data_IF_457309767056
#
_entry.id   IF_457309767056
#
_cell.length_a   1.000
_cell.length_b   1.000
_cell.length_c   1.000
_cell.angle_alpha   90.00
_cell.angle_beta   90.00
_cell.angle_gamma   90.00
#
_symmetry.space_group_name_H-M   'P 1'
#
loop_
_entity.id
_entity.type
_entity.pdbx_description
1 polymer ?
#
# COMPACT_ATOMS: atom_id res chain seq x y z
N UNK A 1 6.15 -6.74 11.54
CA UNK A 1 6.83 -6.15 9.59
C UNK A 1 5.85 -6.29 8.57
N UNK A 2 5.90 -5.16 8.07
CA UNK A 2 4.89 -4.83 7.27
C UNK A 2 5.31 -4.83 5.66
N UNK A 3 5.02 -6.43 5.62
CA UNK A 3 5.63 -6.86 3.92
C UNK A 3 4.50 -7.11 3.36
N UNK A 4 4.40 -5.89 2.20
CA UNK A 4 3.76 -6.12 0.84
C UNK A 4 4.28 -6.85 0.18
N UNK A 5 4.46 -8.04 0.37
CA UNK A 5 5.44 -8.73 -0.89
C UNK A 5 4.83 -8.94 -2.13
N UNK A 6 3.52 -9.33 -2.23
CA UNK A 6 2.62 -9.33 -3.28
C UNK A 6 1.39 -9.16 -2.97
N UNK A 7 0.96 -8.24 -3.58
CA UNK A 7 -0.84 -7.85 -3.58
C UNK A 7 -1.57 -7.75 -4.67
N UNK A 8 -2.57 -8.35 -5.14
CA UNK A 8 -3.84 -7.99 -6.05
C UNK A 8 -4.09 -6.39 -5.52
N UNK A 9 -3.78 -5.71 -6.58
CA UNK A 9 -4.08 -4.09 -6.79
C UNK A 9 -4.79 -3.61 -7.54
N UNK A 10 -5.35 -2.26 -7.78
CA UNK A 10 -5.45 -1.90 -8.43
C UNK A 10 -4.66 -0.18 -8.82
N UNK A 11 -4.14 -0.16 -10.13
CA UNK A 11 -3.80 1.13 -10.69
C UNK A 11 -4.22 2.15 -10.89
N UNK A 12 -4.82 2.84 -9.85
CA UNK A 12 -5.90 3.76 -10.02
C UNK A 12 -5.54 5.28 -10.67
N UNK A 13 -4.74 5.52 -10.40
CA UNK A 13 -4.18 6.87 -11.31
C UNK A 13 -2.78 6.57 -11.85
N UNK A 14 -2.24 6.85 -12.59
CA UNK A 14 -0.62 7.05 -13.05
C UNK A 14 -0.87 9.04 -13.90
N UNK A 15 -0.02 9.93 -12.92
CA UNK A 15 0.09 11.21 -13.12
C UNK A 15 1.67 11.71 -13.63
N UNK A 16 2.01 11.28 -14.75
CA UNK A 16 3.27 12.35 -15.26
C UNK A 16 3.08 13.76 -14.71
N UNK A 17 4.69 14.18 -14.43
CA UNK A 17 4.81 15.39 -14.68
C UNK A 17 6.27 15.78 -14.14
N UNK A 18 6.52 17.01 -14.80
CA UNK A 18 7.96 17.53 -15.23
C UNK A 18 8.66 18.21 -13.54
N UNK A 19 9.89 17.29 -13.20
CA UNK A 19 10.40 18.30 -12.23
C UNK A 19 11.57 18.81 -12.95
N UNK A 20 11.87 19.26 -12.27
CA UNK A 20 13.52 19.71 -12.08
C UNK A 20 14.30 19.54 -10.96
N UNK A 21 15.34 19.16 -12.17
CA UNK A 21 16.75 18.40 -11.25
C UNK A 21 17.90 19.30 -11.39
N UNK A 22 18.07 20.35 -10.90
CA UNK A 22 18.88 21.86 -11.09
C UNK A 22 18.32 22.40 -12.18
N UNK A 23 19.03 22.62 -13.36
CA UNK A 23 18.69 22.96 -14.30
C UNK A 23 18.26 22.65 -15.71
N UNK A 24 17.98 21.33 -14.91
CA UNK A 24 17.56 20.34 -16.37
C UNK A 24 16.52 19.68 -16.18
N UNK A 25 14.58 19.40 -16.90
CA UNK A 25 13.62 19.15 -16.56
C UNK A 25 13.90 17.71 -16.59
N UNK A 26 13.58 16.66 -15.67
CA UNK A 26 13.43 15.47 -15.38
C UNK A 26 12.38 14.96 -15.04
N UNK A 27 11.76 13.55 -16.19
CA UNK A 27 10.47 13.28 -16.06
C UNK A 27 10.20 12.68 -14.57
N UNK A 28 9.28 12.67 -14.41
CA UNK A 28 8.91 12.04 -13.01
C UNK A 28 7.22 11.81 -12.74
N UNK A 29 6.50 10.55 -12.25
CA UNK A 29 5.55 10.06 -12.48
C UNK A 29 4.84 10.05 -10.33
N UNK A 30 3.55 10.24 -10.43
CA UNK A 30 2.81 9.43 -8.98
C UNK A 30 2.19 8.48 -9.69
N UNK A 31 1.75 7.18 -9.23
CA UNK A 31 1.01 6.37 -9.06
C UNK A 31 0.44 6.26 -7.78
N UNK A 32 -0.58 6.13 -8.01
CA UNK A 32 -1.98 5.60 -6.80
C UNK A 32 -2.26 4.46 -6.94
N UNK A 33 -1.78 4.01 -6.23
CA UNK A 33 -2.24 2.23 -5.50
C UNK A 33 -3.45 1.90 -5.00
N UNK A 34 -4.17 1.01 -4.69
CA UNK A 34 -5.01 0.64 -3.78
C UNK A 34 -5.30 -0.76 -4.32
N UNK A 35 -5.73 -1.06 -3.19
CA UNK A 35 -6.66 -2.68 -2.58
C UNK A 35 -7.58 -3.16 -1.42
N UNK A 36 -8.31 -3.89 -1.76
CA UNK A 36 -9.32 -3.70 -0.44
C UNK A 36 -8.94 -5.33 -0.02
N UNK A 37 -8.82 -5.43 1.26
CA UNK A 37 -8.41 -6.46 1.82
C UNK A 37 -8.90 -6.50 3.35
N UNK A 38 -9.28 -7.43 3.99
CA UNK A 38 -9.74 -8.00 5.63
C UNK A 38 -8.84 -6.80 6.49
N UNK A 39 -9.62 -7.22 7.52
CA UNK A 39 -9.06 -5.61 8.33
C UNK A 39 -7.96 -5.88 9.08
N UNK A 40 -7.65 -7.32 9.09
CA UNK A 40 -6.38 -8.16 9.42
C UNK A 40 -5.28 -7.21 9.68
N UNK A 41 -5.10 -6.90 8.06
CA UNK A 41 -4.14 -5.76 7.03
C UNK A 41 -3.85 -4.71 8.13
N UNK A 42 -4.76 -4.13 9.19
CA UNK A 42 -4.57 -3.25 10.32
C UNK A 42 -3.43 -3.34 11.16
N UNK A 43 -3.33 -5.09 11.51
CA UNK A 43 -2.21 -5.74 12.15
C UNK A 43 -0.65 -5.70 12.03
N UNK A 44 -0.74 -5.80 10.45
CA UNK A 44 0.60 -5.23 9.77
C UNK A 44 1.12 -3.94 10.20
N UNK A 45 0.04 -2.79 10.00
CA UNK A 45 0.69 -1.76 10.27
C UNK A 45 1.15 -1.51 11.75
N UNK A 46 -0.47 -2.25 12.65
CA UNK A 46 0.02 -1.69 14.22
C UNK A 46 -0.70 -2.58 14.88
N UNK A 47 -0.18 -3.33 15.91
CA UNK A 47 -1.38 -4.48 16.31
C UNK A 47 -2.71 -4.28 16.86
N UNK A 48 -2.28 -3.31 17.47
CA UNK A 48 -3.97 -2.65 17.98
C UNK A 48 -4.87 -1.75 17.41
N UNK A 49 -4.55 -1.78 16.20
CA UNK A 49 -5.07 -0.58 14.92
C UNK A 49 -6.58 -1.43 14.52
N UNK A 50 -6.56 -2.64 14.61
CA UNK A 50 -7.56 -3.68 14.04
C UNK A 50 -8.96 -3.48 15.29
N UNK A 51 -8.37 -3.90 16.18
CA UNK A 51 -9.58 -3.77 17.51
C UNK A 51 -9.63 -2.23 18.50
N UNK A 52 -9.20 -1.28 17.42
CA UNK A 52 -9.27 0.08 18.01
C UNK A 52 -10.58 0.74 17.16
N UNK A 53 -10.61 -0.21 15.71
CA UNK A 53 -11.15 0.70 14.46
C UNK A 53 -12.82 -0.07 14.19
N UNK A 54 -12.32 -0.95 14.04
CA UNK A 54 -13.73 -2.59 14.17
C UNK A 54 -14.04 -3.57 15.75
N UNK A 55 -15.34 -3.43 16.17
CA UNK A 55 -15.63 -4.35 16.78
C UNK A 55 -16.58 -5.74 16.36
N UNK A 56 -16.84 -6.65 17.18
CA UNK A 56 -18.04 -7.81 16.65
C UNK A 56 -19.25 -6.78 16.36
N UNK A 57 -19.79 -7.44 15.79
CA UNK A 57 -21.43 -6.51 15.57
C UNK A 57 -22.09 -7.83 16.16
N UNK A 58 -22.83 -6.26 17.56
CA UNK A 58 -23.71 -6.91 18.66
C UNK A 58 -24.72 -7.54 18.35
N UNK A 59 -25.42 -7.39 17.28
CA UNK A 59 -26.71 -8.39 16.72
C UNK A 59 -26.16 -9.67 16.20
N UNK A 60 -24.76 -10.42 16.41
CA UNK A 60 -24.26 -11.64 15.99
C UNK A 60 -24.81 -12.26 16.77
N UNK A 61 -26.41 -13.30 16.59
CA UNK A 61 -26.94 -14.21 17.51
C UNK A 61 -26.11 -15.27 18.36
N UNK A 62 -25.38 -14.72 19.97
CA UNK A 62 -25.34 -15.72 21.08
C UNK A 62 -25.42 -16.95 20.65
N UNK A 63 -24.83 -18.07 20.15
CA UNK A 63 -24.39 -19.26 20.02
C UNK A 63 -23.71 -19.92 18.57
N UNK A 64 -22.71 -18.90 18.54
CA UNK A 64 -21.66 -19.38 17.92
C UNK A 64 -20.36 -19.58 18.62
N UNK A 65 -19.66 -20.92 18.65
CA UNK A 65 -18.42 -21.26 19.75
C UNK A 65 -17.23 -20.77 19.24
N UNK A 66 -17.25 -19.48 17.82
CA UNK A 66 -16.11 -19.23 17.24
C UNK A 66 -16.53 -18.21 17.51
N UNK A 67 -15.23 -16.97 17.81
CA UNK A 67 -15.64 -15.37 18.76
C UNK A 67 -15.63 -14.46 17.33
N UNK A 68 -16.81 -13.89 17.28
CA UNK A 68 -17.37 -12.61 16.40
C UNK A 68 -16.05 -11.83 15.87
N UNK A 69 -16.08 -12.35 14.46
CA UNK A 69 -14.86 -11.85 13.68
C UNK A 69 -15.32 -9.95 14.03
N UNK A 70 -14.43 -8.94 14.23
CA UNK A 70 -14.85 -7.61 14.18
C UNK A 70 -15.47 -6.84 12.63
N UNK A 71 -16.46 -7.27 12.66
CA UNK A 71 -16.62 -6.27 11.22
C UNK A 71 -17.30 -5.14 11.07
N UNK A 72 -18.10 -4.26 12.40
CA UNK A 72 -18.40 -3.45 12.32
C UNK A 72 -17.52 -2.08 13.41
N UNK A 73 -17.86 -0.81 12.42
CA UNK A 73 -17.18 0.62 12.40
C UNK A 73 -16.70 1.03 13.75
N UNK A 74 -16.10 1.27 14.68
CA UNK A 74 -15.88 1.50 16.11
C UNK A 74 -16.76 2.79 16.27
N UNK A 75 -16.08 3.95 14.98
CA UNK A 75 -16.57 5.44 15.16
C UNK A 75 -17.99 5.72 14.05
N UNK A 76 -17.91 4.51 13.43
CA UNK A 76 -19.18 4.66 12.24
C UNK A 76 -18.44 5.24 11.59
N UNK A 77 -19.33 6.37 10.30
CA UNK A 77 -19.27 7.20 9.82
C UNK A 77 -18.16 8.71 10.09
N UNK A 78 -17.90 8.40 11.16
CA UNK A 78 -17.01 9.93 11.79
C UNK A 78 -15.86 9.97 11.23
N UNK A 79 -15.25 8.63 10.90
CA UNK A 79 -13.57 7.98 10.84
C UNK A 79 -13.93 7.24 9.23
N UNK A 80 -13.80 7.70 8.50
CA UNK A 80 -13.72 7.05 7.26
C UNK A 80 -12.33 6.87 6.80
N UNK A 81 -11.05 7.00 6.85
CA UNK A 81 -10.21 6.88 6.99
C UNK A 81 -9.00 7.29 7.77
N UNK A 82 -7.89 6.40 7.92
CA UNK A 82 -6.84 6.88 8.72
C UNK A 82 -5.22 7.24 7.59
N UNK A 83 -4.78 8.55 7.63
CA UNK A 83 -3.64 8.49 7.50
C UNK A 83 -2.50 7.88 8.02
N UNK A 84 -1.45 7.19 7.41
CA UNK A 84 0.16 7.17 7.98
C UNK A 84 0.81 7.96 7.45
N UNK A 85 2.02 8.04 8.66
CA UNK A 85 3.24 9.10 8.33
C UNK A 85 4.20 8.20 7.89
N UNK A 86 4.06 6.69 8.09
CA UNK A 86 4.69 5.63 7.39
C UNK A 86 5.61 6.22 5.94
N UNK A 87 6.67 6.15 5.55
CA UNK A 87 7.18 6.25 4.22
C UNK A 87 8.37 5.86 3.78
N UNK A 88 8.69 4.81 2.77
CA UNK A 88 9.21 3.68 2.43
C UNK A 88 10.30 4.48 0.98
N UNK A 89 11.65 5.07 2.15
CA UNK A 89 12.82 5.70 0.82
C UNK A 89 13.56 4.84 -0.30
N UNK A 90 13.45 5.04 -1.32
CA UNK A 90 13.89 4.35 -1.90
C UNK A 90 13.67 2.66 -1.87
N UNK A 91 12.99 2.66 -2.35
CA UNK A 91 11.99 1.32 -2.41
C UNK A 91 12.45 1.03 -3.96
N UNK A 92 12.16 -0.97 -4.09
CA UNK A 92 11.89 -0.91 -5.35
C UNK A 92 10.39 -1.64 -5.69
N UNK A 93 9.81 -1.27 -6.29
CA UNK A 93 8.35 -1.69 -6.65
C UNK A 93 8.31 -1.92 -7.73
N UNK A 94 7.80 -3.30 -8.11
CA UNK A 94 7.27 -4.14 -9.07
C UNK A 94 5.72 -4.07 -9.49
N UNK A 95 5.66 -3.65 -10.52
CA UNK A 95 4.31 -3.92 -11.08
C UNK A 95 4.00 -5.32 -12.45
N UNK A 96 3.74 -6.32 -11.76
CA UNK A 96 3.13 -7.13 -12.70
C UNK A 96 1.77 -7.41 -13.28
N UNK A 97 1.96 -7.33 -14.45
CA UNK A 97 0.62 -7.38 -15.19
C UNK A 97 0.93 -8.23 -16.94
N UNK A 98 -0.52 -9.08 -17.16
CA UNK A 98 -0.53 -9.74 -18.33
C UNK A 98 0.15 -11.37 -18.10
N UNK A 99 0.99 -11.62 -19.00
CA UNK A 99 1.49 -12.79 -18.84
C UNK A 99 2.80 -13.18 -17.87
N UNK A 100 3.21 -12.09 -16.89
CA UNK A 100 4.32 -11.61 -16.19
C UNK A 100 5.43 -11.65 -16.69
N UNK A 101 6.59 -11.65 -15.89
CA UNK A 101 7.99 -11.42 -16.09
C UNK A 101 8.76 -10.31 -17.32
N UNK A 102 8.55 -10.40 -18.55
CA UNK A 102 9.03 -9.62 -19.49
C UNK A 102 8.04 -8.51 -19.72
N UNK A 103 6.90 -8.59 -19.21
CA UNK A 103 5.38 -7.64 -19.24
C UNK A 103 6.06 -6.66 -18.04
N UNK A 104 6.51 -6.81 -16.54
CA UNK A 104 6.52 -6.23 -15.49
C UNK A 104 7.21 -5.06 -15.60
N UNK A 105 6.92 -4.16 -14.93
CA UNK A 105 7.11 -2.80 -15.20
C UNK A 105 7.90 -2.82 -13.61
N UNK A 106 9.08 -2.35 -13.67
CA UNK A 106 10.10 -2.65 -12.44
C UNK A 106 10.93 -1.14 -12.08
N UNK A 107 10.17 -0.37 -11.23
CA UNK A 107 10.38 0.45 -10.54
C UNK A 107 11.58 1.15 -9.14
N UNK A 108 12.48 1.27 -9.78
CA UNK A 108 14.05 1.56 -8.69
C UNK A 108 14.67 1.96 -9.07
N UNK A 109 14.90 2.90 -7.92
CA UNK A 109 14.21 3.01 -7.02
C UNK A 109 13.54 4.73 -6.89
N UNK A 110 12.14 3.99 -5.86
CA UNK A 110 10.80 4.72 -5.66
C UNK A 110 10.84 5.35 -4.12
N UNK A 111 10.25 6.22 -3.90
CA UNK A 111 9.43 6.62 -2.87
C UNK A 111 8.17 5.93 -2.47
N UNK A 112 7.84 5.07 -1.94
CA UNK A 112 6.09 4.92 -1.25
C UNK A 112 5.73 6.07 -0.22
N UNK A 113 4.78 6.75 -0.34
CA UNK A 113 4.09 7.40 0.80
C UNK A 113 3.01 7.86 1.20
N UNK A 114 2.15 8.10 1.52
CA UNK A 114 0.80 8.86 1.66
C UNK A 114 -0.14 7.29 2.41
N UNK A 115 0.29 6.66 2.62
CA UNK A 115 -0.31 5.50 3.35
C UNK A 115 -1.49 5.33 3.63
N UNK A 116 -2.69 5.42 3.50
CA UNK A 116 -3.93 5.45 4.00
C UNK A 116 -4.80 4.17 3.88
N UNK A 117 -5.84 3.67 5.09
CA UNK A 117 -6.39 2.40 5.13
C UNK A 117 -7.75 3.41 5.19
N UNK A 118 -8.84 3.00 4.67
CA UNK A 118 -9.87 3.42 4.47
C UNK A 118 -10.92 2.35 4.87
N UNK A 119 -11.83 2.65 5.77
CA UNK A 119 -13.00 1.65 6.34
C UNK A 119 -14.06 1.56 6.01
N UNK A 120 -14.13 0.24 5.43
CA UNK A 120 -15.82 0.00 5.51
C UNK A 120 -16.39 -0.62 6.42
N UNK A 121 -17.17 -0.97 5.86
CA UNK A 121 -18.70 -1.71 6.84
C UNK A 121 -18.47 -3.53 6.05
N UNK A 122 -18.66 -3.86 7.40
CA UNK A 122 -18.24 -5.62 7.05
C UNK A 122 -16.85 -6.33 7.55
N UNK A 123 -15.86 -5.25 7.72
CA UNK A 123 -14.44 -5.65 7.93
C UNK A 123 -13.90 -5.76 7.21
N UNK A 124 -13.94 -4.89 5.77
CA UNK A 124 -13.00 -4.84 4.94
C UNK A 124 -12.17 -3.60 4.94
N UNK A 125 -11.09 -3.52 4.47
CA UNK A 125 -10.04 -2.10 4.65
C UNK A 125 -9.49 -1.83 2.79
N UNK A 126 -10.16 -0.39 2.50
CA UNK A 126 -8.99 -0.02 1.27
C UNK A 126 -7.79 0.49 1.87
N UNK A 127 -6.57 -0.14 1.52
CA UNK A 127 -5.28 0.55 1.61
C UNK A 127 -4.72 1.11 0.40
N UNK A 128 -4.60 2.36 0.54
CA UNK A 128 -4.05 3.33 -0.27
C UNK A 128 -2.49 3.88 -0.27
N UNK A 129 -1.83 3.98 -1.28
CA UNK A 129 -0.75 4.27 -0.89
C UNK A 129 0.04 5.04 -2.25
N UNK A 130 0.53 6.14 -2.38
CA UNK A 130 1.39 6.61 -3.48
C UNK A 130 2.82 6.43 -4.17
N UNK A 131 2.97 6.14 -5.35
CA UNK A 131 4.29 5.81 -5.40
C UNK A 131 5.08 7.01 -6.24
N UNK A 132 5.88 7.63 -5.32
CA UNK A 132 6.80 8.77 -6.09
C UNK A 132 7.74 7.97 -7.33
N UNK A 133 7.69 8.06 -8.59
CA UNK A 133 9.22 7.48 -9.64
C UNK A 133 9.30 8.21 -10.35
N UNK A 134 10.73 8.00 -11.05
CA UNK A 134 11.18 8.78 -12.51
C UNK A 134 11.19 7.18 -13.29
N UNK A 135 9.84 7.29 -13.92
CA UNK A 135 9.60 5.96 -15.34
C UNK A 135 10.53 6.21 -16.35
N UNK A 136 11.02 5.66 -17.28
CA UNK A 136 11.73 5.80 -18.58
C UNK A 136 10.48 5.71 -19.34
N UNK A 137 10.67 6.09 -20.58
CA UNK A 137 10.12 6.26 -21.81
C UNK A 137 8.99 4.97 -22.19
N UNK A 138 9.83 3.72 -21.75
CA UNK A 138 8.97 2.64 -22.66
C UNK A 138 8.11 2.17 -21.01
N UNK A 139 8.66 2.37 -19.72
CA UNK A 139 8.01 2.24 -18.30
C UNK A 139 6.49 3.01 -18.62
N UNK A 140 6.33 4.29 -18.73
CA UNK A 140 5.56 5.63 -18.98
C UNK A 140 4.15 4.53 -19.70
N UNK A 141 5.02 3.86 -20.85
CA UNK A 141 3.96 3.85 -22.06
C UNK A 141 2.74 2.51 -21.58
N UNK A 142 3.76 1.42 -20.67
CA UNK A 142 3.47 0.21 -19.95
C UNK A 142 2.34 0.81 -18.93
N UNK A 143 2.70 1.55 -18.22
CA UNK A 143 1.81 2.64 -16.76
C UNK A 143 0.53 3.00 -17.48
N UNK A 144 0.60 3.54 -18.96
CA UNK A 144 -0.59 4.37 -19.32
C UNK A 144 -1.63 2.96 -19.56
N UNK A 145 -1.05 1.68 -20.74
CA UNK A 145 -2.18 0.88 -20.67
C UNK A 145 -2.58 0.29 -19.67
N UNK A 146 -2.03 0.09 -18.32
CA UNK A 146 -2.27 -0.43 -17.65
C UNK A 146 -3.47 0.12 -16.20
N UNK A 147 -3.11 1.88 -16.43
CA UNK A 147 -3.97 2.65 -15.54
C UNK A 147 -5.84 2.27 -15.35
N UNK A 148 -6.10 2.17 -14.33
CA UNK A 148 -7.40 1.34 -14.34
C UNK A 148 -7.92 0.15 -14.05
N UNK A 149 -6.58 -0.92 -13.99
CA UNK A 149 -6.73 -2.26 -14.34
C UNK A 149 -6.12 -2.48 -12.97
N UNK A 150 -6.61 -3.90 -13.13
CA UNK A 150 -5.75 -4.63 -12.21
C UNK A 150 -4.82 -4.86 -12.25
N UNK A 151 -4.06 -5.30 -11.23
CA UNK A 151 -2.64 -5.87 -11.30
C UNK A 151 -1.94 -6.08 -10.28
N UNK A 152 -0.77 -6.80 -10.03
CA UNK A 152 -0.04 -7.46 -8.99
C UNK A 152 1.08 -6.53 -8.47
N UNK A 153 1.35 -5.98 -7.49
CA UNK A 153 2.02 -5.23 -6.98
C UNK A 153 2.58 -5.89 -5.74
N UNK A 154 4.16 -6.09 -5.50
CA UNK A 154 5.19 -6.55 -4.58
C UNK A 154 6.41 -4.55 -4.51
N UNK A 155 6.41 -4.74 -3.31
CA UNK A 155 7.00 -3.52 -2.86
C UNK A 155 8.43 -4.55 -1.55
N UNK A 156 9.31 -3.79 -2.05
CA UNK A 156 10.40 -4.27 -1.52
C UNK A 156 11.02 -3.27 -0.98
N UNK A 157 11.21 -2.75 0.26
CA UNK A 157 12.03 -2.26 1.16
C UNK A 157 13.58 -1.72 1.41
N UNK A 158 13.97 -0.55 1.05
CA UNK A 158 15.38 -0.87 0.79
C UNK A 158 16.18 -0.94 2.17
N UNK A 159 16.70 -2.03 2.36
CA UNK A 159 16.93 -2.47 3.58
C UNK A 159 18.24 -1.52 4.51
N UNK A 160 19.18 -1.26 3.78
CA UNK A 160 20.70 -0.18 4.13
C UNK A 160 20.43 1.04 4.62
N UNK A 161 18.67 1.84 3.80
CA UNK A 161 18.33 3.62 3.82
C UNK A 161 17.71 3.58 5.14
N UNK A 162 16.92 2.60 5.28
CA UNK A 162 15.75 2.94 6.73
C UNK A 162 16.15 2.90 7.80
N UNK A 163 17.69 2.23 8.02
CA UNK A 163 18.50 2.38 9.44
C UNK A 163 18.67 4.06 9.28
N UNK A 164 18.51 4.74 8.53
CA UNK A 164 19.15 6.84 8.65
C UNK A 164 17.78 7.36 9.33
N UNK A 165 16.58 6.67 9.63
CA UNK A 165 15.47 6.95 9.88
C UNK A 165 15.18 6.85 11.51
N UNK A 166 16.16 5.88 12.37
CA UNK A 166 16.16 5.86 13.53
C UNK A 166 14.61 4.90 14.07
N UNK A 167 14.08 3.98 12.75
CA UNK A 167 13.65 2.74 13.24
C UNK A 167 14.92 1.89 13.39
N UNK A 168 15.06 1.03 14.88
CA UNK A 168 15.52 0.01 15.28
C UNK A 168 15.61 -1.30 14.19
N UNK A 169 16.49 -1.82 13.39
CA UNK A 169 16.67 -3.00 12.92
C UNK A 169 17.37 -3.90 13.64
N UNK A 170 16.32 -4.22 14.78
CA UNK A 170 16.88 -5.63 15.96
C UNK A 170 17.35 -6.59 14.45
N UNK A 171 18.54 -7.31 14.13
CA UNK A 171 18.95 -8.49 13.32
C UNK A 171 18.14 -9.12 14.54
N UNK A 172 17.20 -9.92 14.32
CA UNK A 172 16.79 -11.15 14.53
C UNK A 172 18.11 -12.23 14.72
N UNK A 173 18.53 -12.38 15.88
CA UNK A 173 20.22 -12.99 16.22
C UNK A 173 19.35 -14.44 16.93
N UNK A 174 19.69 -15.62 15.50
CA UNK A 174 19.74 -16.88 16.21
C UNK A 174 18.92 -17.51 16.46
#
# INVERSE_FOLDING_TARGET
>A
MFNLYQQTAKLAQFKPRVERHGDEPAGAADLYINFTDSNSILTELHPRLRHALYKADENDPQGSTVPPEPTQRVFGDLIEELKFKRELKGAAVVIGFGLGAPSDIVLDPVDVLNFSAGLMEGGSVNIAFRVKCHPTSDQAKKLYEVMGREITVTVTPAVEKQGSLGLNLEPEAA
#
